data_IF_750075519964
#
_entry.id   IF_750075519964
#
_cell.length_a   1.000
_cell.length_b   1.000
_cell.length_c   1.000
_cell.angle_alpha   90.00
_cell.angle_beta   90.00
_cell.angle_gamma   90.00
#
_symmetry.space_group_name_H-M   'P 1'
#
loop_
_entity.id
_entity.type
_entity.pdbx_description
1 polymer ?
#
# COMPACT_ATOMS: atom_id res chain seq x y z
N UNK A 1 -6.91 -2.41 2.08
CA UNK A 1 -5.43 -1.78 1.21
C UNK A 1 -6.06 -1.42 -0.72
N UNK A 2 -6.37 -2.60 -1.15
CA UNK A 2 -6.86 -2.22 -2.55
C UNK A 2 -7.35 -0.86 -2.56
N UNK A 3 -8.70 -0.61 -1.47
CA UNK A 3 -9.87 0.94 -1.94
C UNK A 3 -8.04 2.06 -2.05
N UNK A 4 -7.04 2.27 -1.42
CA UNK A 4 -6.13 3.31 -1.28
C UNK A 4 -5.46 3.32 -2.43
N UNK A 5 -5.35 2.53 -2.98
CA UNK A 5 -4.69 2.11 -4.50
C UNK A 5 -5.21 2.77 -5.26
N UNK A 6 -6.89 2.59 -5.18
CA UNK A 6 -8.18 3.39 -5.69
C UNK A 6 -8.20 5.04 -5.82
N UNK A 7 -7.95 4.88 -4.32
CA UNK A 7 -8.29 6.40 -4.53
C UNK A 7 -6.66 7.06 -4.88
N UNK A 8 -5.46 6.73 -4.78
CA UNK A 8 -4.39 7.20 -5.53
C UNK A 8 -4.54 7.13 -7.20
N UNK A 9 -5.49 6.12 -7.97
CA UNK A 9 -5.38 6.27 -9.28
C UNK A 9 -6.21 7.61 -9.41
N UNK A 10 -7.55 7.58 -8.51
CA UNK A 10 -8.49 8.38 -8.46
C UNK A 10 -7.76 10.01 -8.29
N UNK A 11 -7.37 10.61 -7.87
CA UNK A 11 -6.11 11.63 -7.86
C UNK A 11 -4.84 11.79 -8.85
N UNK A 12 -4.36 10.75 -9.59
CA UNK A 12 -3.56 10.79 -10.28
C UNK A 12 -4.42 10.93 -11.87
N UNK A 13 -5.50 10.47 -11.62
CA UNK A 13 -6.42 10.96 -12.96
C UNK A 13 -7.02 12.12 -13.17
N UNK A 14 -7.22 13.02 -11.72
CA UNK A 14 -7.84 14.46 -11.70
C UNK A 14 -6.36 15.32 -11.85
N UNK A 15 -5.35 14.94 -11.81
CA UNK A 15 -4.07 15.86 -11.97
C UNK A 15 -3.69 16.32 -10.99
N UNK A 16 -4.56 15.82 -9.96
CA UNK A 16 -3.85 16.18 -8.30
C UNK A 16 -3.14 15.91 -7.61
N UNK A 17 -2.54 14.49 -7.91
CA UNK A 17 -1.36 13.60 -7.09
C UNK A 17 -0.45 13.11 -8.78
N UNK A 18 1.04 13.05 -8.58
CA UNK A 18 1.95 12.23 -9.12
C UNK A 18 1.47 10.67 -8.88
N UNK A 19 2.05 11.03 -7.74
CA UNK A 19 2.70 9.84 -6.83
C UNK A 19 1.92 9.09 -5.84
N UNK A 20 1.41 8.11 -5.26
CA UNK A 20 0.75 7.48 -4.27
C UNK A 20 1.89 6.99 -3.15
N UNK A 21 1.63 7.53 -1.97
CA UNK A 21 2.31 6.46 -0.79
C UNK A 21 1.75 6.35 0.21
N UNK A 22 1.86 4.53 0.40
CA UNK A 22 1.18 3.97 1.45
C UNK A 22 2.08 3.38 2.61
N UNK A 23 2.22 3.60 3.81
CA UNK A 23 2.78 3.94 5.16
C UNK A 23 1.92 2.67 5.90
N UNK A 24 2.46 1.40 5.93
CA UNK A 24 2.18 0.03 6.35
C UNK A 24 2.99 -0.72 7.41
N UNK A 25 2.48 -0.92 8.39
CA UNK A 25 3.27 -2.17 9.29
C UNK A 25 3.67 -3.48 8.74
N UNK A 26 5.26 -3.61 8.41
CA UNK A 26 5.89 -5.02 8.19
C UNK A 26 5.35 -5.73 8.99
N UNK A 27 5.55 -7.67 8.65
CA UNK A 27 4.50 -8.51 9.17
C UNK A 27 5.15 -8.40 10.76
N UNK A 28 6.21 -8.04 11.01
CA UNK A 28 6.81 -8.19 12.23
C UNK A 28 5.85 -7.23 13.87
N UNK A 29 5.73 -6.28 13.09
CA UNK A 29 4.76 -4.77 14.23
C UNK A 29 3.20 -5.35 13.75
N UNK A 30 2.50 -6.08 12.86
CA UNK A 30 1.32 -6.44 13.04
C UNK A 30 1.23 -7.21 13.63
N UNK A 31 1.85 -7.98 14.09
CA UNK A 31 1.75 -9.55 15.10
C UNK A 31 1.69 -8.56 16.23
N UNK A 32 1.99 -7.43 16.84
CA UNK A 32 1.43 -6.98 17.96
C UNK A 32 0.72 -5.96 17.60
N UNK A 33 -0.30 -5.84 16.88
CA UNK A 33 -1.36 -5.21 16.62
C UNK A 33 -2.81 -5.79 16.64
N UNK A 34 -3.80 -5.11 16.72
CA UNK A 34 -5.19 -6.04 16.76
C UNK A 34 -5.20 -6.67 15.27
N UNK A 35 -6.48 -8.08 15.43
CA UNK A 35 -6.85 -8.41 14.83
C UNK A 35 -7.49 -7.78 13.22
N UNK A 36 -7.00 -8.32 12.58
CA UNK A 36 -7.89 -7.60 10.82
C UNK A 36 -7.04 -6.81 10.28
N UNK A 37 -5.68 -6.03 11.06
CA UNK A 37 -4.82 -5.35 10.09
C UNK A 37 -3.99 -5.62 9.21
N UNK A 38 -4.30 -5.02 8.62
CA UNK A 38 -3.28 -5.44 6.92
C UNK A 38 -1.70 -4.80 7.22
N UNK A 39 -0.82 -5.93 6.62
CA UNK A 39 1.05 -5.43 6.23
C UNK A 39 1.07 -5.42 5.35
N UNK A 40 2.81 -4.59 5.10
CA UNK A 40 3.11 -4.50 3.60
C UNK A 40 3.37 -5.60 2.78
N UNK A 41 4.08 -6.49 3.50
CA UNK A 41 4.15 -7.94 2.77
C UNK A 41 3.27 -8.47 1.60
N UNK A 42 1.91 -8.20 2.28
CA UNK A 42 0.65 -8.51 1.80
C UNK A 42 0.54 -7.70 0.80
N UNK A 43 0.42 -6.20 0.97
CA UNK A 43 0.16 -5.16 -0.29
C UNK A 43 1.20 -5.62 -1.62
N UNK A 44 2.53 -5.08 -1.05
CA UNK A 44 3.46 -5.84 -2.47
C UNK A 44 3.19 -7.09 -2.96
N UNK A 45 3.06 -8.58 -2.15
CA UNK A 45 2.31 -9.79 -2.58
C UNK A 45 1.08 -9.52 -4.05
N UNK A 46 0.37 -8.72 -3.48
CA UNK A 46 -1.38 -8.38 -4.35
C UNK A 46 -1.07 -7.65 -5.73
N UNK A 47 -0.44 -6.31 -5.02
CA UNK A 47 0.39 -5.41 -6.02
C UNK A 47 0.78 -5.90 -7.10
N UNK A 48 1.66 -7.37 -6.82
CA UNK A 48 2.64 -7.76 -7.82
C UNK A 48 1.93 -8.90 -9.00
N UNK A 49 1.10 -9.10 -8.45
CA UNK A 49 -0.53 -10.09 -8.79
C UNK A 49 -1.53 -9.47 -10.08
N UNK A 50 -1.67 -7.86 -9.59
CA UNK A 50 -2.25 -7.01 -10.88
C UNK A 50 -1.66 -7.23 -11.91
N UNK A 51 0.05 -7.54 -12.05
CA UNK A 51 0.33 -7.65 -13.58
C UNK A 51 0.29 -6.54 -14.25
N UNK A 52 0.99 -5.31 -14.07
CA UNK A 52 0.59 -3.82 -14.36
C UNK A 52 -0.80 -3.55 -15.18
N UNK A 53 -2.18 -3.62 -14.92
CA UNK A 53 -2.83 -3.55 -15.63
C UNK A 53 -3.57 -2.17 -14.12
N UNK A 54 -3.24 -2.49 -12.86
CA UNK A 54 -3.89 -1.55 -11.80
C UNK A 54 -2.87 -1.56 -11.00
N UNK A 55 -2.71 -0.67 -10.19
CA UNK A 55 -3.06 1.14 -10.45
C UNK A 55 -2.01 1.16 -11.64
N UNK A 56 -1.98 2.53 -12.30
CA UNK A 56 -1.23 2.83 -13.26
C UNK A 56 -0.50 4.36 -12.89
N UNK A 57 -0.80 4.44 -11.60
CA UNK A 57 -0.13 5.75 -10.70
C UNK A 57 1.15 5.01 -10.06
N UNK A 58 2.12 5.61 -10.39
CA UNK A 58 3.36 5.44 -9.06
C UNK A 58 3.14 5.25 -7.66
N UNK A 59 3.15 4.07 -7.10
CA UNK A 59 3.22 3.79 -5.67
C UNK A 59 4.18 3.62 -4.92
N UNK A 60 4.78 4.39 -3.85
CA UNK A 60 5.68 4.23 -3.48
C UNK A 60 4.89 3.26 -1.96
N UNK A 61 5.61 2.14 -1.39
CA UNK A 61 4.88 1.39 -0.35
C UNK A 61 6.54 1.51 0.99
N UNK A 62 6.10 2.38 1.81
CA UNK A 62 6.69 2.35 2.93
C UNK A 62 6.61 1.05 4.01
N UNK A 63 7.32 0.19 4.36
CA UNK A 63 7.12 -1.02 5.65
C UNK A 63 7.48 -0.12 6.55
N UNK A 64 6.78 -0.31 7.41
CA UNK A 64 7.47 0.33 9.12
C UNK A 64 7.25 -0.78 10.51
N UNK A 65 8.35 -0.72 10.87
CA UNK A 65 8.19 -1.35 12.07
C UNK A 65 8.88 -0.20 13.77
N UNK A 66 8.76 -1.27 14.73
CA UNK A 66 9.30 -1.06 15.72
C UNK A 66 10.72 -1.21 16.03
N UNK A 67 11.53 -0.01 16.62
CA UNK A 67 13.02 -0.58 17.91
C UNK A 67 12.90 -1.28 19.00
N UNK A 68 12.95 -2.83 18.76
CA UNK A 68 12.94 -3.24 19.84
C UNK A 68 13.92 -2.62 21.12
#
# INVERSE_FOLDING_TARGET
MFYDLAKFQYFFNEGKADVGIEIVPCHNLQQQMSTGVSYGEQLVYDIERLKRHFPAVPVYVILIDIEE
#
